data_IF_246672725122
#
_entry.id   IF_246672725122
#
_cell.length_a   1.000
_cell.length_b   1.000
_cell.length_c   1.000
_cell.angle_alpha   90.00
_cell.angle_beta   90.00
_cell.angle_gamma   90.00
#
_symmetry.space_group_name_H-M   'P 1'
#
loop_
_entity.id
_entity.type
_entity.pdbx_description
1 polymer ?
#
# COMPACT_ATOMS: atom_id res chain seq x y z
N UNK A 1 10.52 -25.56 17.72
CA UNK A 1 11.22 -26.29 17.71
C UNK A 1 11.86 -28.19 17.72
N UNK A 2 12.54 -28.82 16.79
CA UNK A 2 12.49 -30.21 16.94
C UNK A 2 13.36 -30.52 15.80
N UNK A 3 13.72 -31.92 16.27
CA UNK A 3 14.17 -32.76 14.84
C UNK A 3 12.52 -33.42 13.97
N UNK A 4 12.91 -33.45 12.78
CA UNK A 4 12.49 -33.72 11.97
C UNK A 4 12.16 -34.74 11.79
N UNK A 5 11.33 -35.00 10.51
CA UNK A 5 11.37 -36.33 9.54
C UNK A 5 10.48 -36.12 8.19
N UNK A 6 11.31 -35.85 6.63
CA UNK A 6 10.72 -35.19 5.15
C UNK A 6 10.21 -36.76 4.62
N UNK A 7 9.32 -36.57 4.24
CA UNK A 7 8.54 -37.66 2.71
C UNK A 7 8.53 -37.12 1.71
N UNK A 8 9.42 -37.64 0.43
CA UNK A 8 9.96 -37.22 -0.62
C UNK A 8 9.10 -38.54 -1.25
N UNK A 9 8.66 -38.05 -2.52
CA UNK A 9 8.03 -38.70 -3.81
C UNK A 9 8.26 -38.36 -5.05
N UNK A 10 8.55 -38.86 -5.93
CA UNK A 10 9.55 -39.37 -7.29
C UNK A 10 8.38 -38.91 -8.51
N UNK A 11 8.56 -37.72 -8.77
CA UNK A 11 7.82 -37.13 -10.03
C UNK A 11 8.12 -37.61 -11.22
N UNK A 12 9.13 -37.97 -11.18
CA UNK A 12 9.82 -38.74 -12.54
C UNK A 12 9.17 -39.77 -13.50
N UNK A 13 9.70 -40.29 -14.46
CA UNK A 13 9.44 -41.39 -14.86
C UNK A 13 9.37 -42.50 -14.18
N UNK A 14 8.48 -43.35 -13.61
CA UNK A 14 8.86 -44.33 -12.82
C UNK A 14 9.48 -45.63 -12.83
N UNK A 15 9.95 -45.89 -14.03
CA UNK A 15 11.37 -47.09 -14.60
C UNK A 15 12.27 -46.43 -14.30
N UNK A 16 12.30 -45.04 -13.81
CA UNK A 16 13.69 -44.18 -13.45
C UNK A 16 13.62 -43.81 -12.46
N UNK A 17 12.77 -44.05 -11.30
CA UNK A 17 13.25 -43.78 -9.98
C UNK A 17 14.60 -44.64 -9.38
N UNK A 18 15.61 -43.60 -9.13
CA UNK A 18 16.52 -43.69 -8.29
C UNK A 18 16.73 -44.65 -7.62
N UNK A 19 17.72 -45.59 -6.71
CA UNK A 19 17.69 -46.58 -6.39
C UNK A 19 17.77 -46.07 -4.74
N UNK A 20 17.95 -45.09 -4.25
CA UNK A 20 17.89 -44.33 -3.38
C UNK A 20 17.70 -42.86 -3.35
N UNK A 21 17.20 -42.07 -2.29
CA UNK A 21 16.58 -40.82 -1.74
C UNK A 21 18.16 -40.04 -2.35
N UNK A 22 18.11 -39.25 -2.97
CA UNK A 22 18.97 -37.67 -2.95
C UNK A 22 18.08 -36.24 -3.13
N UNK A 23 18.85 -35.82 -2.10
CA UNK A 23 18.16 -34.34 -2.11
C UNK A 23 18.36 -32.76 -3.40
N UNK A 24 19.96 -33.43 -4.17
CA UNK A 24 20.11 -32.84 -5.26
C UNK A 24 19.17 -32.97 -6.70
N UNK A 25 18.16 -33.97 -6.66
CA UNK A 25 17.85 -34.12 -7.93
C UNK A 25 16.36 -33.44 -7.62
N UNK A 26 15.59 -32.60 -8.45
CA UNK A 26 14.50 -31.53 -8.42
C UNK A 26 13.14 -32.70 -8.40
N UNK A 27 13.21 -33.63 -8.71
CA UNK A 27 12.14 -34.85 -9.31
C UNK A 27 11.93 -35.29 -7.69
N UNK A 28 12.32 -35.41 -6.78
CA UNK A 28 11.84 -35.63 -5.69
C UNK A 28 11.03 -34.47 -4.86
N UNK A 29 10.40 -34.83 -5.00
CA UNK A 29 9.23 -33.43 -4.74
C UNK A 29 9.00 -33.81 -2.90
N UNK A 30 9.01 -33.38 -1.82
CA UNK A 30 8.38 -33.40 -0.63
C UNK A 30 6.73 -33.00 -0.65
N UNK A 31 6.10 -34.17 0.33
CA UNK A 31 4.56 -34.27 0.14
C UNK A 31 4.16 -33.97 1.65
N UNK A 32 5.31 -34.61 2.29
CA UNK A 32 4.96 -34.08 3.93
C UNK A 32 5.74 -33.82 5.11
N UNK A 33 6.30 -33.60 5.95
CA UNK A 33 6.76 -33.50 7.07
C UNK A 33 6.36 -33.94 8.40
N UNK A 34 6.72 -34.64 9.69
CA UNK A 34 6.67 -34.87 10.90
C UNK A 34 7.69 -33.92 11.66
N UNK A 35 7.60 -32.96 12.28
CA UNK A 35 8.33 -32.17 13.21
C UNK A 35 8.06 -32.46 14.46
N UNK A 36 9.23 -32.62 15.08
CA UNK A 36 9.04 -33.18 16.67
C UNK A 36 9.11 -32.34 17.47
N UNK A 37 8.21 -31.60 18.62
CA UNK A 37 8.53 -30.61 18.67
C UNK A 37 9.05 -30.54 20.26
N UNK A 38 10.29 -30.09 20.33
CA UNK A 38 10.98 -30.89 21.80
C UNK A 38 11.58 -30.14 22.59
N UNK A 39 11.76 -28.09 22.22
CA UNK A 39 12.34 -27.10 22.41
C UNK A 39 11.82 -25.62 22.68
N UNK A 40 11.51 -25.23 23.05
CA UNK A 40 11.47 -23.38 22.72
C UNK A 40 12.49 -22.83 22.90
N UNK A 41 12.94 -21.78 21.53
CA UNK A 41 13.90 -20.93 21.39
C UNK A 41 13.75 -19.53 21.70
N UNK A 42 14.95 -19.35 22.48
CA UNK A 42 14.50 -17.93 23.28
C UNK A 42 15.10 -16.85 22.37
N UNK A 43 15.15 -15.65 23.30
CA UNK A 43 15.40 -14.70 22.09
C UNK A 43 17.40 -14.36 22.42
N UNK A 44 17.57 -14.81 22.90
CA UNK A 44 19.22 -15.01 23.28
C UNK A 44 19.57 -16.35 22.78
N UNK A 45 19.01 -17.18 22.05
CA UNK A 45 19.53 -18.02 21.06
C UNK A 45 19.35 -19.36 22.16
N UNK A 46 19.01 -19.34 22.85
CA UNK A 46 19.23 -20.80 23.75
C UNK A 46 18.36 -21.58 23.63
N UNK A 47 18.13 -22.86 23.89
CA UNK A 47 16.96 -24.00 23.52
C UNK A 47 16.54 -24.37 25.10
N UNK A 48 15.61 -24.35 25.23
CA UNK A 48 14.81 -25.01 26.33
C UNK A 48 13.88 -26.10 26.17
N UNK A 49 13.96 -27.51 27.00
CA UNK A 49 12.88 -28.35 26.43
C UNK A 49 11.43 -27.85 27.08
N UNK A 50 10.63 -28.46 26.33
CA UNK A 50 9.07 -27.88 25.89
C UNK A 50 8.49 -28.76 27.66
N UNK A 51 7.94 -28.29 27.69
CA UNK A 51 7.15 -28.60 29.24
C UNK A 51 5.79 -30.03 28.42
N UNK A 52 5.70 -29.43 27.23
CA UNK A 52 4.60 -30.47 26.16
C UNK A 52 5.24 -30.34 25.00
N UNK A 53 5.66 -31.83 24.85
CA UNK A 53 5.87 -32.20 23.51
C UNK A 53 4.66 -32.58 22.53
N UNK A 54 5.36 -32.37 21.01
CA UNK A 54 4.01 -32.31 20.69
C UNK A 54 4.38 -32.81 19.06
N UNK A 55 3.76 -33.60 17.88
CA UNK A 55 4.30 -33.95 17.31
C UNK A 55 3.54 -32.45 16.10
N UNK A 56 4.13 -31.85 15.38
CA UNK A 56 3.45 -31.09 14.34
C UNK A 56 3.78 -31.54 13.23
N UNK A 57 3.06 -31.85 11.96
CA UNK A 57 2.85 -32.65 10.90
C UNK A 57 2.34 -31.79 9.62
N UNK A 58 2.93 -31.54 8.42
CA UNK A 58 2.38 -30.82 7.58
C UNK A 58 2.56 -31.31 5.95
N UNK A 59 1.26 -31.60 5.77
CA UNK A 59 0.99 -32.82 4.58
C UNK A 59 1.01 -31.01 2.94
N UNK A 60 1.66 -31.15 2.50
CA UNK A 60 1.45 -30.20 1.07
C UNK A 60 0.28 -30.61 0.04
N UNK A 61 -1.19 -30.41 0.03
CA UNK A 61 -2.03 -30.70 -0.41
C UNK A 61 -2.36 -30.46 -2.15
N UNK A 62 -1.72 -29.31 -2.44
CA UNK A 62 -1.58 -29.24 -3.65
C UNK A 62 0.20 -29.94 -4.24
N UNK A 63 0.65 -30.40 -3.60
CA UNK A 63 1.87 -31.18 -4.33
C UNK A 63 0.99 -33.07 -4.34
N UNK A 64 0.41 -33.16 -2.70
CA UNK A 64 -0.51 -34.60 -3.01
C UNK A 64 -1.62 -34.45 -3.82
N UNK A 65 -2.19 -33.94 -4.37
CA UNK A 65 -3.28 -33.58 -5.42
C UNK A 65 -2.61 -33.49 -6.51
N UNK A 66 -1.75 -33.02 -7.04
CA UNK A 66 -0.92 -32.87 -8.20
C UNK A 66 -0.16 -34.87 -8.73
N UNK A 67 0.32 -35.02 -7.70
CA UNK A 67 1.01 -36.45 -7.35
C UNK A 67 0.28 -37.50 -7.79
N UNK A 68 -0.89 -37.29 -6.80
CA UNK A 68 -2.52 -38.35 -7.02
C UNK A 68 -3.05 -38.15 -8.58
N UNK A 69 -3.17 -37.32 -9.08
CA UNK A 69 -3.44 -36.65 -10.74
C UNK A 69 -2.56 -37.74 -11.71
N UNK A 70 -1.34 -38.17 -11.60
CA UNK A 70 -0.20 -38.43 -12.16
C UNK A 70 0.88 -37.05 -12.96
N UNK A 71 0.51 -35.96 -12.32
CA UNK A 71 1.46 -34.57 -12.83
C UNK A 71 2.40 -34.57 -12.06
N UNK A 72 3.58 -33.93 -12.63
CA UNK A 72 4.97 -33.30 -12.14
C UNK A 72 4.35 -31.23 -11.78
N UNK A 73 3.54 -30.97 -12.07
CA UNK A 73 3.34 -29.69 -12.12
C UNK A 73 1.90 -28.90 -11.06
N UNK A 74 2.09 -28.63 -9.87
CA UNK A 74 0.84 -28.32 -9.06
C UNK A 74 0.25 -27.24 -9.40
N UNK A 75 -0.17 -26.82 -10.80
CA UNK A 75 -0.27 -25.50 -11.72
C UNK A 75 -1.69 -26.12 -12.28
N UNK A 76 -1.06 -27.41 -12.99
CA UNK A 76 -2.11 -28.39 -13.79
C UNK A 76 -2.96 -28.87 -12.99
N UNK A 77 -2.88 -29.25 -11.78
CA UNK A 77 -3.54 -29.54 -10.13
C UNK A 77 -6.02 -29.24 -11.15
N UNK A 78 -6.46 -29.37 -10.20
CA UNK A 78 -7.47 -28.76 -10.08
C UNK A 78 -7.99 -27.58 -9.51
N UNK A 79 -6.30 -27.52 -8.71
CA UNK A 79 -6.54 -26.64 -7.60
C UNK A 79 -6.06 -25.20 -8.02
N UNK A 80 -6.06 -25.41 -9.07
CA UNK A 80 -5.39 -24.18 -10.16
C UNK A 80 -5.29 -23.87 -11.32
N UNK A 81 -6.03 -25.01 -12.21
CA UNK A 81 -6.58 -25.46 -13.25
C UNK A 81 -7.33 -24.26 -14.16
N UNK A 82 -8.18 -24.18 -13.48
CA UNK A 82 -9.24 -22.79 -13.62
C UNK A 82 -8.25 -21.34 -13.78
N UNK A 83 -7.60 -21.38 -12.78
CA UNK A 83 -6.98 -19.83 -12.86
C UNK A 83 -5.93 -20.07 -13.79
N UNK A 84 -5.41 -20.70 -14.28
CA UNK A 84 -4.43 -20.83 -15.44
C UNK A 84 -4.89 -20.82 -16.76
N UNK A 85 -6.36 -21.86 -17.25
CA UNK A 85 -6.71 -21.48 -18.59
C UNK A 85 -7.61 -19.82 -18.14
N UNK A 86 -8.27 -19.62 -17.52
CA UNK A 86 -8.42 -17.84 -17.38
C UNK A 86 -7.13 -16.83 -17.35
N UNK A 87 -5.86 -16.68 -17.05
CA UNK A 87 -4.62 -16.03 -17.06
C UNK A 87 -4.86 -16.63 -18.86
N UNK A 88 -4.73 -17.65 -19.77
CA UNK A 88 -4.39 -18.10 -20.79
C UNK A 88 -5.58 -16.70 -21.92
N UNK A 89 -6.52 -17.71 -21.07
CA UNK A 89 -7.78 -16.48 -22.11
C UNK A 89 -7.32 -15.34 -22.19
N UNK A 90 -7.11 -14.31 -20.40
CA UNK A 90 -6.90 -13.19 -20.70
C UNK A 90 -5.32 -12.17 -21.15
N UNK A 91 -4.47 -13.79 -21.57
CA UNK A 91 -2.85 -12.98 -21.73
C UNK A 91 -2.97 -13.34 -23.87
N UNK A 92 -3.82 -13.87 -24.00
CA UNK A 92 -3.82 -14.81 -25.75
C UNK A 92 -2.59 -15.69 -25.27
N UNK A 93 -2.08 -16.23 -24.09
CA UNK A 93 -0.59 -16.79 -24.12
C UNK A 93 -0.74 -18.43 -23.72
N UNK A 94 -0.54 -19.17 -24.31
CA UNK A 94 -0.48 -21.05 -23.88
C UNK A 94 0.21 -20.84 -22.42
N UNK A 95 -0.07 -21.69 -21.64
CA UNK A 95 0.89 -22.30 -20.51
C UNK A 95 1.70 -23.29 -21.05
N UNK A 96 3.17 -23.17 -20.40
CA UNK A 96 4.28 -24.63 -21.32
C UNK A 96 4.85 -23.69 -22.45
N UNK A 97 4.40 -22.69 -23.31
CA UNK A 97 4.68 -22.02 -24.20
C UNK A 97 6.14 -21.75 -24.27
N UNK A 98 6.68 -21.09 -22.80
CA UNK A 98 8.18 -20.55 -22.63
C UNK A 98 8.34 -20.81 -21.28
N UNK A 99 9.71 -20.68 -20.65
CA UNK A 99 9.50 -21.23 -19.06
C UNK A 99 9.41 -19.68 -18.30
N UNK A 100 9.48 -18.64 -19.67
CA UNK A 100 9.06 -17.13 -18.91
C UNK A 100 7.49 -17.05 -19.01
N UNK A 101 6.74 -17.68 -19.99
CA UNK A 101 5.29 -17.22 -19.98
C UNK A 101 4.95 -18.28 -18.83
N UNK A 102 5.28 -19.49 -18.50
CA UNK A 102 5.06 -20.31 -17.34
C UNK A 102 5.15 -19.80 -15.99
N UNK A 103 6.60 -19.42 -15.65
CA UNK A 103 6.73 -18.98 -14.73
C UNK A 103 5.46 -17.42 -14.45
N UNK A 104 5.40 -16.77 -15.30
CA UNK A 104 4.64 -15.36 -15.44
C UNK A 104 3.13 -16.27 -14.69
N UNK A 105 2.28 -17.05 -15.26
CA UNK A 105 1.59 -17.09 -15.33
C UNK A 105 1.38 -18.19 -13.94
N UNK A 106 2.08 -19.08 -13.49
CA UNK A 106 2.28 -19.02 -12.33
C UNK A 106 1.82 -18.53 -11.46
N UNK A 107 3.08 -17.41 -11.03
CA UNK A 107 3.14 -16.06 -10.21
C UNK A 107 1.64 -15.26 -9.82
N UNK A 108 1.27 -15.24 -11.28
CA UNK A 108 -0.28 -14.40 -11.30
C UNK A 108 -1.31 -15.16 -10.66
N UNK A 109 -1.55 -16.78 -10.94
CA UNK A 109 -2.44 -17.55 -10.26
C UNK A 109 -2.68 -17.44 -9.22
N UNK A 110 -1.00 -17.82 -8.83
CA UNK A 110 -0.57 -17.99 -6.80
C UNK A 110 -0.84 -16.43 -6.20
N UNK A 111 -0.54 -15.50 -6.68
CA UNK A 111 -0.38 -14.48 -6.00
C UNK A 111 -1.90 -13.28 -5.37
N UNK A 112 -2.74 -14.00 -6.87
CA UNK A 112 -3.99 -13.13 -6.71
C UNK A 112 -5.05 -14.30 -6.09
N UNK A 113 -4.58 -15.38 -6.27
CA UNK A 113 -5.45 -16.65 -5.57
C UNK A 113 -4.81 -16.46 -3.71
N UNK A 114 -3.65 -16.22 -3.36
CA UNK A 114 -3.24 -15.75 -2.07
C UNK A 114 -3.75 -14.42 -1.58
N UNK A 115 -4.36 -13.18 -2.56
CA UNK A 115 -4.47 -12.35 -2.14
C UNK A 115 -5.95 -12.28 -2.24
N UNK A 116 -6.25 -12.62 -2.78
CA UNK A 116 -8.17 -12.77 -2.52
C UNK A 116 -8.47 -13.55 -1.46
N UNK A 117 -7.92 -14.52 -1.03
CA UNK A 117 -7.89 -15.37 0.70
C UNK A 117 -7.98 -14.47 1.52
N UNK A 118 -7.14 -13.40 1.50
CA UNK A 118 -6.06 -12.22 2.99
C UNK A 118 -7.42 -11.54 2.52
N UNK A 119 -8.21 -10.99 1.57
CA UNK A 119 -8.98 -9.87 1.55
C UNK A 119 -10.37 -10.61 1.73
N UNK A 120 -10.61 -11.94 1.52
CA UNK A 120 -11.91 -12.18 1.33
C UNK A 120 -12.46 -13.11 2.70
N UNK A 121 -11.16 -13.39 3.76
CA UNK A 121 -11.86 -13.92 4.58
C UNK A 121 -12.41 -13.02 5.75
N UNK A 122 -12.91 -13.13 6.88
CA UNK A 122 -13.13 -12.23 7.43
C UNK A 122 -12.61 -11.26 8.20
N UNK A 123 -11.30 -11.45 8.33
CA UNK A 123 -10.56 -10.74 9.09
C UNK A 123 -10.44 -9.12 7.99
N UNK A 124 -10.46 -9.76 6.38
CA UNK A 124 -10.62 -8.63 5.04
C UNK A 124 -9.48 -7.81 4.98
N UNK A 125 -8.11 -8.36 5.35
CA UNK A 125 -7.45 -7.33 5.12
C UNK A 125 -6.75 -7.61 4.08
N UNK A 126 -6.90 -5.80 3.83
CA UNK A 126 -6.56 -4.53 2.29
C UNK A 126 -5.05 -4.24 1.88
N UNK A 127 -5.03 -4.19 1.09
CA UNK A 127 -3.58 -3.47 0.77
C UNK A 127 -3.83 -2.41 1.33
N UNK A 128 -2.19 -1.87 1.70
CA UNK A 128 -1.47 -0.66 2.79
C UNK A 128 -0.47 -0.53 2.38
N UNK A 129 0.55 0.15 3.47
CA UNK A 129 1.80 0.33 3.69
C UNK A 129 2.65 -0.02 4.36
N UNK A 130 2.00 -0.68 5.32
CA UNK A 130 2.66 -1.12 6.36
C UNK A 130 2.38 -2.61 6.50
N UNK A 131 2.65 -3.24 7.60
CA UNK A 131 2.76 -4.88 7.85
C UNK A 131 1.95 -6.07 7.13
N UNK A 132 0.44 -6.15 7.63
CA UNK A 132 0.02 -7.49 7.00
C UNK A 132 0.04 -6.94 5.42
N UNK A 133 -1.26 -5.83 5.00
CA UNK A 133 -1.34 -4.71 4.41
C UNK A 133 -0.28 -4.82 3.41
N UNK A 134 0.44 -4.66 3.57
CA UNK A 134 2.09 -4.32 2.83
C UNK A 134 2.13 -5.54 2.07
N UNK A 135 1.96 -6.90 2.41
CA UNK A 135 2.26 -8.02 1.95
C UNK A 135 1.34 -8.28 0.85
N UNK A 136 -0.03 -7.65 1.34
CA UNK A 136 -1.11 -7.84 -0.03
C UNK A 136 -0.98 -6.69 -1.18
N UNK A 137 -0.59 -5.77 -0.60
CA UNK A 137 -0.47 -5.09 -1.88
C UNK A 137 0.75 -5.36 -2.47
N UNK A 138 1.97 -6.26 -2.23
CA UNK A 138 3.25 -6.70 -2.72
C UNK A 138 2.94 -7.93 -3.67
N UNK A 139 1.74 -8.92 -2.69
CA UNK A 139 1.52 -10.01 -3.97
C UNK A 139 0.43 -9.20 -5.08
N UNK A 140 -0.16 -8.41 -5.22
CA UNK A 140 -1.09 -7.68 -5.75
C UNK A 140 -0.15 -6.63 -6.86
N UNK A 141 0.20 -6.45 -6.58
CA UNK A 141 1.84 -5.40 -7.75
C UNK A 141 2.61 -6.18 -8.31
N UNK A 142 3.26 -7.47 -7.88
CA UNK A 142 3.76 -8.46 -8.64
C UNK A 142 3.16 -9.32 -9.95
N UNK A 143 1.55 -9.57 -9.32
CA UNK A 143 0.84 -9.95 -10.33
C UNK A 143 0.98 -9.31 -11.48
N UNK A 144 0.52 -8.12 -11.24
CA UNK A 144 0.30 -6.68 -11.45
C UNK A 144 1.51 -6.85 -13.07
N UNK A 145 2.55 -6.31 -13.00
CA UNK A 145 3.87 -6.67 -13.43
C UNK A 145 3.83 -7.56 -14.39
N UNK A 146 3.55 -8.86 -13.42
CA UNK A 146 3.65 -10.38 -14.51
C UNK A 146 2.71 -10.24 -15.82
N UNK A 147 1.24 -9.74 -15.15
CA UNK A 147 -0.04 -9.62 -16.23
C UNK A 147 0.37 -8.53 -17.69
N UNK A 148 1.30 -7.53 -17.03
CA UNK A 148 1.77 -6.54 -17.98
C UNK A 148 2.73 -7.12 -19.13
N UNK A 149 3.70 -7.90 -18.68
CA UNK A 149 5.00 -8.77 -18.93
C UNK A 149 3.86 -9.87 -20.14
N UNK A 150 3.02 -10.43 -19.93
CA UNK A 150 2.19 -11.65 -20.52
C UNK A 150 1.51 -10.76 -21.63
N UNK A 151 1.39 -9.62 -21.73
CA UNK A 151 0.45 -8.64 -22.66
C UNK A 151 -0.65 -8.16 -22.28
N UNK A 152 -1.01 -8.60 -20.89
CA UNK A 152 -2.69 -8.14 -20.31
C UNK A 152 -2.96 -6.81 -20.36
N UNK A 153 -4.03 -6.32 -21.40
CA UNK A 153 -4.21 -4.71 -21.55
C UNK A 153 -6.15 -4.47 -21.16
N UNK A 154 -6.27 -3.52 -21.27
CA UNK A 154 -7.56 -3.02 -21.85
C UNK A 154 -8.12 -3.49 -23.18
N UNK A 155 -9.41 -4.63 -23.36
CA UNK A 155 -9.68 -4.75 -24.29
C UNK A 155 -9.17 -6.41 -24.48
N UNK A 156 -8.53 -6.98 -23.90
CA UNK A 156 -7.97 -8.40 -23.69
C UNK A 156 -9.28 -9.20 -23.19
N UNK A 157 -9.57 -10.18 -24.40
CA UNK A 157 -10.64 -11.27 -24.08
C UNK A 157 -11.48 -10.88 -23.90
N UNK A 158 -12.53 -9.81 -24.16
CA UNK A 158 -13.95 -9.61 -23.91
C UNK A 158 -13.40 -8.28 -22.38
N UNK A 159 -12.66 -7.72 -21.81
CA UNK A 159 -12.55 -6.94 -20.95
C UNK A 159 -12.83 -5.74 -21.72
N UNK A 160 -13.87 -4.67 -21.20
CA UNK A 160 -14.33 -3.64 -21.28
C UNK A 160 -12.97 -2.50 -21.17
N UNK A 161 -13.14 -1.69 -21.83
CA UNK A 161 -11.81 -0.23 -21.38
C UNK A 161 -12.04 -0.18 -20.33
N UNK A 162 -10.95 0.43 -19.42
CA UNK A 162 -11.00 0.64 -17.74
C UNK A 162 -11.74 -0.55 -17.01
N UNK A 163 -11.61 -2.10 -17.20
CA UNK A 163 -11.93 -3.15 -16.62
C UNK A 163 -10.62 -3.67 -16.15
N UNK A 164 -10.73 -3.67 -14.92
CA UNK A 164 -9.42 -4.45 -14.17
C UNK A 164 -9.22 -6.17 -14.54
N UNK A 165 -8.68 -6.69 -14.97
CA UNK A 165 -8.35 -7.88 -15.20
C UNK A 165 -8.10 -9.07 -14.06
N UNK A 166 -7.33 -8.32 -12.91
CA UNK A 166 -7.50 -8.83 -12.09
C UNK A 166 -9.13 -9.28 -10.80
N UNK A 167 -9.81 -8.84 -11.11
CA UNK A 167 -11.47 -9.15 -10.85
C UNK A 167 -11.87 -10.67 -11.37
N UNK A 168 -11.81 -10.56 -12.81
CA UNK A 168 -11.56 -11.96 -13.10
C UNK A 168 -11.18 -13.36 -12.54
N UNK A 169 -9.93 -12.78 -12.24
CA UNK A 169 -9.05 -14.33 -11.31
C UNK A 169 -9.73 -14.10 -9.96
N UNK A 170 -10.17 -12.67 -9.31
CA UNK A 170 -11.17 -13.47 -8.22
C UNK A 170 -12.15 -13.73 -8.22
N UNK A 171 -12.85 -13.44 -9.40
CA UNK A 171 -13.83 -14.69 -9.49
C UNK A 171 -13.92 -15.98 -9.96
N UNK A 172 -12.70 -16.28 -10.48
CA UNK A 172 -12.57 -17.87 -10.50
C UNK A 172 -12.13 -18.26 -9.04
N UNK A 173 -11.17 -17.69 -8.42
CA UNK A 173 -11.32 -18.28 -6.93
C UNK A 173 -12.12 -18.77 -5.99
N UNK A 174 -13.09 -17.11 -6.07
CA UNK A 174 -14.56 -17.32 -5.20
C UNK A 174 -15.34 -18.22 -6.02
N UNK A 175 -15.77 -18.39 -6.78
CA UNK A 175 -16.27 -19.82 -7.77
C UNK A 175 -15.85 -21.33 -6.89
N UNK A 176 -14.32 -21.20 -7.09
CA UNK A 176 -13.41 -22.88 -7.03
C UNK A 176 -13.46 -23.10 -5.15
N UNK A 177 -14.09 -21.68 -4.74
CA UNK A 177 -14.07 -22.36 -3.22
C UNK A 177 -14.87 -21.91 -2.41
N UNK A 178 -16.29 -22.07 -3.13
CA UNK A 178 -17.37 -21.02 -2.79
C UNK A 178 -17.74 -21.95 -1.33
N UNK A 179 -17.78 -23.48 -1.78
CA UNK A 179 -18.88 -24.52 -1.19
C UNK A 179 -17.54 -24.89 0.47
N UNK A 180 -16.24 -24.30 0.40
CA UNK A 180 -15.08 -24.63 1.64
C UNK A 180 -15.22 -23.10 2.51
N UNK A 181 -15.30 -22.37 2.02
CA UNK A 181 -14.90 -20.57 2.42
C UNK A 181 -16.04 -19.67 1.84
N UNK A 182 -17.20 -20.12 2.86
CA UNK A 182 -18.68 -19.43 2.19
C UNK A 182 -18.72 -17.81 1.96
N UNK A 183 -17.44 -17.49 2.99
CA UNK A 183 -16.74 -16.24 3.62
C UNK A 183 -16.57 -15.45 2.40
N UNK A 184 -15.59 -15.99 1.01
CA UNK A 184 -15.52 -15.50 0.10
C UNK A 184 -16.08 -15.05 -0.97
N UNK A 185 -17.15 -15.59 -1.22
CA UNK A 185 -18.23 -14.74 -2.40
C UNK A 185 -19.04 -13.94 -1.50
N UNK A 186 -18.98 -13.92 -0.99
CA UNK A 186 -20.06 -12.67 0.47
C UNK A 186 -18.78 -11.33 0.22
N UNK A 187 -17.91 -11.80 0.09
CA UNK A 187 -16.67 -10.43 0.56
C UNK A 187 -15.98 -10.15 -0.92
N UNK A 188 -16.40 -11.01 -2.05
CA UNK A 188 -15.61 -10.44 -3.32
C UNK A 188 -16.04 -9.60 -3.84
N UNK A 189 -17.44 -8.73 -3.73
CA UNK A 189 -17.08 -7.52 -3.80
C UNK A 189 -16.00 -6.54 -3.71
N UNK A 190 -15.46 -6.52 -2.22
CA UNK A 190 -14.76 -5.72 -1.86
C UNK A 190 -13.33 -5.92 -2.42
N UNK A 191 -13.10 -7.56 -2.37
CA UNK A 191 -11.99 -7.37 -2.82
C UNK A 191 -11.42 -7.53 -4.58
N UNK A 192 -12.50 -7.43 -5.28
CA UNK A 192 -12.71 -6.58 -6.44
C UNK A 192 -13.02 -4.78 -6.60
N UNK A 193 -13.22 -4.79 -5.68
CA UNK A 193 -12.68 -3.33 -5.57
C UNK A 193 -10.79 -2.73 -5.37
N UNK A 194 -10.83 -3.51 -4.22
CA UNK A 194 -9.55 -3.16 -3.93
C UNK A 194 -8.44 -3.68 -5.27
N UNK A 195 -8.52 -4.84 -5.83
CA UNK A 195 -7.46 -5.10 -6.86
C UNK A 195 -7.63 -3.79 -8.57
N UNK A 196 -9.37 -3.55 -8.42
CA UNK A 196 -9.51 -2.02 -9.18
C UNK A 196 -8.53 -0.93 -8.70
N UNK A 197 -8.54 -0.58 -7.97
CA UNK A 197 -7.92 0.30 -6.82
C UNK A 197 -6.33 0.30 -7.22
N UNK A 198 -5.51 -0.87 -6.34
CA UNK A 198 -4.43 -0.97 -6.48
C UNK A 198 -3.83 -1.10 -8.38
N UNK A 199 -5.04 -1.71 -8.94
CA UNK A 199 -3.91 -2.32 -10.50
C UNK A 199 -4.45 -0.43 -11.26
N UNK A 200 -5.15 -0.03 -10.93
CA UNK A 200 -4.94 1.28 -11.59
C UNK A 200 -3.96 2.37 -10.93
N UNK A 201 -3.71 2.43 -9.59
CA UNK A 201 -2.29 3.05 -8.97
C UNK A 201 -1.41 2.36 -9.52
N UNK A 202 -1.11 1.23 -9.08
CA UNK A 202 0.14 0.07 -9.72
C UNK A 202 0.58 0.66 -11.31
N UNK A 203 -0.73 0.44 -12.41
CA UNK A 203 -0.51 0.80 -13.40
C UNK A 203 0.34 2.00 -14.05
N UNK A 204 -0.18 2.80 -13.39
CA UNK A 204 0.53 4.41 -13.83
C UNK A 204 1.93 4.69 -13.34
N UNK A 205 2.26 3.89 -11.86
CA UNK A 205 3.79 3.97 -11.37
C UNK A 205 4.43 3.01 -12.21
N UNK A 206 4.12 1.86 -12.35
CA UNK A 206 4.85 0.65 -13.36
C UNK A 206 5.15 1.58 -14.45
N UNK A 207 4.99 2.14 -15.44
CA UNK A 207 5.26 2.28 -16.39
C UNK A 207 6.27 3.56 -16.88
N UNK A 208 6.11 4.36 -15.42
CA UNK A 208 7.26 5.29 -15.35
C UNK A 208 8.73 4.47 -14.61
N UNK A 209 8.02 3.78 -14.04
CA UNK A 209 9.20 3.29 -12.92
C UNK A 209 10.23 2.00 -13.86
N UNK A 210 9.48 1.38 -14.96
CA UNK A 210 9.94 0.50 -15.87
C UNK A 210 11.10 1.35 -17.00
N UNK A 211 10.79 2.38 -17.15
CA UNK A 211 11.01 3.78 -18.24
C UNK A 211 12.30 3.88 -17.35
N UNK A 212 12.31 4.24 -16.21
CA UNK A 212 13.43 4.56 -15.16
C UNK A 212 14.59 3.34 -14.93
N UNK A 213 13.97 2.00 -14.52
CA UNK A 213 14.71 0.91 -14.57
C UNK A 213 15.67 0.42 -15.60
N UNK A 214 15.09 0.86 -16.82
CA UNK A 214 15.31 0.62 -17.91
C UNK A 214 16.72 1.65 -18.73
N UNK A 215 16.86 3.10 -17.70
CA UNK A 215 17.33 3.84 -18.40
C UNK A 215 18.96 3.45 -17.33
N UNK A 216 18.49 3.31 -16.02
CA UNK A 216 19.17 2.84 -14.88
C UNK A 216 20.19 1.56 -15.62
N UNK A 217 19.80 0.75 -15.93
CA UNK A 217 20.57 -0.38 -16.47
C UNK A 217 21.32 0.13 -17.74
N UNK A 218 20.91 0.55 -18.57
CA UNK A 218 21.30 1.41 -19.79
C UNK A 218 23.12 1.81 -19.46
N UNK A 219 22.84 2.59 -18.17
CA UNK A 219 24.04 3.32 -17.89
C UNK A 219 25.11 2.60 -16.64
N UNK A 220 24.87 1.47 -16.34
CA UNK A 220 25.59 0.88 -15.22
C UNK A 220 26.99 0.14 -15.82
N UNK A 221 27.97 0.20 -15.27
CA UNK A 221 29.23 -0.02 -15.56
C UNK A 221 29.25 -1.38 -14.56
N UNK A 222 28.65 -1.14 -13.39
CA UNK A 222 29.53 -2.74 -12.66
C UNK A 222 27.91 -3.37 -12.54
N UNK A 223 27.22 -3.64 -13.37
CA UNK A 223 25.96 -4.69 -13.39
C UNK A 223 25.37 -4.70 -11.60
N UNK A 224 25.42 -3.12 -11.15
CA UNK A 224 25.32 -3.33 -9.60
C UNK A 224 24.46 -1.97 -9.61
N UNK A 225 23.40 -2.29 -9.17
CA UNK A 225 22.12 -0.87 -8.81
C UNK A 225 22.74 -0.60 -7.37
N UNK A 226 22.84 0.52 -7.49
CA UNK A 226 23.34 1.14 -6.16
C UNK A 226 21.98 1.53 -5.12
N UNK A 227 22.03 1.80 -3.93
CA UNK A 227 21.37 2.07 -2.90
C UNK A 227 20.51 3.06 -3.09
N UNK A 228 21.16 4.37 -3.39
CA UNK A 228 20.38 5.06 -3.78
C UNK A 228 20.09 5.29 -5.04
N UNK A 229 20.09 4.61 -6.09
CA UNK A 229 19.13 4.32 -7.29
C UNK A 229 18.06 3.76 -7.22
N UNK A 230 17.95 2.47 -6.31
CA UNK A 230 17.24 1.67 -5.94
C UNK A 230 16.28 2.51 -4.53
N UNK A 231 16.56 3.59 -3.94
CA UNK A 231 15.53 4.14 -3.43
C UNK A 231 15.00 5.49 -3.77
N UNK A 232 15.88 6.21 -5.16
CA UNK A 232 15.04 7.00 -6.11
C UNK A 232 13.87 6.27 -6.46
N UNK A 233 13.64 5.13 -7.59
CA UNK A 233 12.95 4.01 -7.71
C UNK A 233 12.13 3.97 -6.99
N UNK A 234 12.29 3.83 -5.60
CA UNK A 234 10.97 3.90 -4.83
C UNK A 234 10.11 4.77 -4.60
N UNK A 235 11.32 5.99 -3.92
CA UNK A 235 10.66 7.41 -3.66
C UNK A 235 10.04 7.66 -4.42
N UNK A 236 10.64 8.50 -5.71
CA UNK A 236 10.17 9.27 -6.87
C UNK A 236 9.08 8.98 -7.81
N UNK A 237 9.31 7.31 -8.22
CA UNK A 237 8.64 6.38 -9.31
C UNK A 237 7.53 5.80 -8.86
N UNK A 238 7.19 5.72 -7.24
CA UNK A 238 6.59 4.56 -6.28
C UNK A 238 6.90 3.03 -7.09
N UNK A 239 8.13 2.92 -7.29
CA UNK A 239 8.36 1.50 -7.82
C UNK A 239 8.47 0.73 -6.84
N UNK A 240 8.38 -0.38 -6.55
CA UNK A 240 8.72 -1.51 -5.23
C UNK A 240 10.00 -1.57 -5.32
N UNK A 241 10.98 -1.91 -4.04
CA UNK A 241 12.44 -2.63 -4.21
C UNK A 241 12.25 -3.97 -4.34
N UNK A 242 11.37 -4.62 -4.25
CA UNK A 242 11.15 -6.03 -4.15
C UNK A 242 11.31 -6.56 -6.44
N UNK A 243 10.41 -5.41 -6.73
CA UNK A 243 10.02 -5.50 -8.12
C UNK A 243 11.48 -5.34 -8.95
N UNK A 244 12.43 -4.11 -8.57
CA UNK A 244 13.60 -3.41 -8.97
C UNK A 244 14.83 -4.79 -8.58
N UNK A 245 14.36 -5.44 -7.40
CA UNK A 245 15.23 -6.98 -7.23
C UNK A 245 15.10 -7.84 -8.12
N UNK A 246 13.89 -8.20 -8.64
CA UNK A 246 13.40 -9.34 -9.35
C UNK A 246 13.95 -8.92 -10.51
N UNK A 247 13.51 -8.21 -11.53
CA UNK A 247 14.06 -7.33 -12.70
C UNK A 247 15.59 -6.89 -12.36
N UNK A 248 16.09 -6.29 -11.52
CA UNK A 248 17.46 -6.67 -11.70
C UNK A 248 18.24 -8.00 -11.59
N UNK A 249 17.54 -9.37 -11.02
CA UNK A 249 17.72 -10.45 -10.97
C UNK A 249 17.82 -11.21 -12.59
N UNK A 250 16.36 -10.66 -13.69
CA UNK A 250 16.25 -10.96 -14.72
C UNK A 250 17.18 -10.66 -15.57
N UNK A 251 17.61 -9.52 -15.23
CA UNK A 251 19.27 -8.77 -16.17
C UNK A 251 20.36 -9.43 -15.58
N UNK A 252 20.62 -9.95 -14.69
CA UNK A 252 21.53 -10.64 -14.37
C UNK A 252 22.21 -9.03 -13.89
N UNK A 253 21.84 -8.45 -12.89
CA UNK A 253 22.43 -7.13 -12.45
C UNK A 253 22.16 -7.93 -10.65
N UNK A 254 22.67 -7.40 -9.79
CA UNK A 254 22.42 -7.13 -8.36
C UNK A 254 21.98 -5.71 -8.05
N UNK A 255 20.92 -5.90 -6.48
CA UNK A 255 21.26 -4.25 -6.16
C UNK A 255 21.33 -4.57 -4.57
N UNK A 256 22.01 -3.00 -4.35
CA UNK A 256 22.69 -2.93 -3.38
C UNK A 256 21.05 -2.51 -1.85
N UNK A 257 20.47 -3.78 -1.47
CA UNK A 257 19.47 -3.65 -0.62
C UNK A 257 19.97 -3.09 0.94
N UNK A 258 21.16 -3.66 1.19
CA UNK A 258 21.60 -2.78 2.67
C UNK A 258 21.38 -1.67 2.56
N UNK A 259 22.25 -0.34 1.17
CA UNK A 259 22.24 0.22 1.26
C UNK A 259 21.02 1.49 1.26
N UNK A 260 20.05 0.74 0.30
CA UNK A 260 18.52 0.89 0.52
C UNK A 260 17.82 0.90 1.09
N UNK A 261 18.09 0.29 1.62
CA UNK A 261 17.00 0.40 3.77
C UNK A 261 17.88 1.25 4.14
N UNK A 262 19.25 1.30 4.41
CA UNK A 262 19.63 2.51 4.53
C UNK A 262 19.36 3.75 4.56
N UNK A 263 19.24 4.10 3.04
CA UNK A 263 18.39 5.13 2.73
C UNK A 263 17.11 5.62 2.89
N UNK A 264 16.17 4.53 2.99
CA UNK A 264 14.76 4.57 3.92
C UNK A 264 14.67 4.72 4.90
N UNK A 265 15.47 4.14 5.39
CA UNK A 265 15.53 4.65 7.05
C UNK A 265 16.15 6.24 7.70
N UNK A 266 17.45 6.71 6.81
CA UNK A 266 17.68 7.74 6.92
C UNK A 266 16.25 8.82 6.42
N UNK A 267 15.55 8.85 5.49
CA UNK A 267 14.62 9.17 5.27
C UNK A 267 13.35 9.26 6.42
N UNK A 268 12.82 8.08 6.69
CA UNK A 268 11.83 8.12 7.83
C UNK A 268 12.10 8.61 8.91
N UNK A 269 13.87 8.70 9.39
CA UNK A 269 14.07 9.42 10.46
C UNK A 269 13.75 10.81 10.82
N UNK A 270 14.30 11.29 9.03
CA UNK A 270 14.30 12.90 8.96
C UNK A 270 12.75 13.39 8.74
N UNK A 271 11.93 12.34 8.36
CA UNK A 271 10.25 12.35 8.45
C UNK A 271 10.33 12.70 9.82
N UNK A 272 10.35 11.88 10.54
CA UNK A 272 10.35 11.78 12.47
C UNK A 272 11.05 12.58 12.81
N UNK A 273 11.87 13.17 13.04
CA UNK A 273 12.63 14.16 13.57
C UNK A 273 12.35 15.83 13.22
N UNK A 274 11.56 16.22 11.87
CA UNK A 274 10.79 17.18 11.93
C UNK A 274 9.42 16.96 12.10
N UNK A 275 9.04 15.93 12.53
CA UNK A 275 7.66 15.38 13.53
C UNK A 275 7.96 15.28 15.14
N UNK A 276 9.17 15.09 15.72
CA UNK A 276 9.52 15.32 17.28
C UNK A 276 9.53 16.47 17.79
N UNK A 277 10.06 17.65 17.29
CA UNK A 277 9.49 19.12 17.46
C UNK A 277 8.32 19.52 17.13
N UNK A 278 7.37 19.15 17.57
CA UNK A 278 6.24 19.25 17.07
C UNK A 278 5.39 19.27 17.95
N UNK A 279 4.55 21.02 18.62
CA UNK A 279 4.26 20.74 19.47
C UNK A 279 2.65 20.58 18.97
N UNK A 280 1.93 20.41 20.04
CA UNK A 280 0.31 20.24 19.45
C UNK A 280 -0.59 20.35 18.56
N UNK A 281 -0.53 19.49 16.99
CA UNK A 281 -1.22 20.19 16.28
C UNK A 281 -0.64 20.30 14.99
N UNK A 282 1.25 19.93 15.14
CA UNK A 282 2.09 20.04 14.04
C UNK A 282 2.82 21.50 13.76
N UNK A 283 3.30 21.65 14.97
CA UNK A 283 3.40 23.53 15.16
C UNK A 283 4.79 22.96 15.45
N UNK A 284 6.02 24.07 14.94
CA UNK A 284 7.17 24.17 15.63
C UNK A 284 7.16 24.51 17.25
N UNK A 285 6.67 25.94 17.16
CA UNK A 285 6.76 26.46 18.42
C UNK A 285 5.40 27.01 18.61
N UNK A 286 5.04 28.33 19.64
CA UNK A 286 3.69 28.42 20.13
C UNK A 286 3.87 30.13 20.01
N UNK A 287 4.71 30.33 19.10
CA UNK A 287 5.13 32.36 18.52
C UNK A 287 3.53 32.62 17.85
N UNK A 288 3.29 33.92 17.61
CA UNK A 288 2.24 34.38 17.40
C UNK A 288 2.20 34.19 15.86
N UNK A 289 3.31 33.83 15.20
CA UNK A 289 3.21 33.67 13.58
C UNK A 289 3.15 31.97 13.59
N UNK A 290 3.20 31.46 14.21
CA UNK A 290 2.90 29.72 13.78
C UNK A 290 1.46 29.86 14.47
N UNK A 291 1.30 30.17 15.67
CA UNK A 291 -0.24 30.32 15.83
C UNK A 291 -0.88 30.99 14.42
N UNK A 292 -0.62 31.95 13.72
CA UNK A 292 -1.33 32.62 12.75
C UNK A 292 -1.25 31.66 11.62
N UNK A 293 -0.12 30.38 11.08
CA UNK A 293 0.06 29.85 9.86
C UNK A 293 -0.83 28.34 10.55
N UNK A 294 -0.94 28.37 11.80
CA UNK A 294 -1.73 26.94 12.19
C UNK A 294 -2.98 27.19 11.62
N UNK A 295 -3.69 28.35 11.99
CA UNK A 295 -4.79 28.66 11.69
C UNK A 295 -5.08 28.90 9.93
N UNK A 296 -3.98 29.87 9.47
CA UNK A 296 -4.28 29.16 7.86
C UNK A 296 -4.25 27.70 7.20
N UNK A 297 -3.35 26.77 7.76
CA UNK A 297 -3.57 25.14 7.89
C UNK A 297 -4.77 24.73 7.75
N UNK A 298 -6.05 25.18 8.74
CA UNK A 298 -7.39 24.77 8.81
C UNK A 298 -8.27 25.48 7.43
N UNK A 299 -8.39 26.77 7.95
CA UNK A 299 -8.70 27.96 6.24
C UNK A 299 -8.05 26.78 4.97
N UNK A 300 -6.92 26.42 4.69
CA UNK A 300 -6.07 25.50 3.58
C UNK A 300 -6.77 24.39 3.13
N UNK A 301 -7.09 23.48 4.40
CA UNK A 301 -8.01 22.03 4.39
C UNK A 301 -8.85 22.29 3.55
N UNK A 302 -9.90 23.18 4.32
CA UNK A 302 -11.01 23.58 3.87
C UNK A 302 -11.49 24.05 2.65
N UNK A 303 -10.31 24.97 2.05
CA UNK A 303 -10.29 25.18 0.89
C UNK A 303 -10.04 24.36 -0.22
N UNK A 304 -8.93 23.34 0.18
CA UNK A 304 -8.71 22.22 -0.74
C UNK A 304 -9.99 21.40 -1.00
N UNK A 305 -10.50 21.11 0.11
CA UNK A 305 -12.14 20.10 0.10
C UNK A 305 -13.14 20.71 -0.53
N UNK A 306 -13.17 21.74 -0.54
CA UNK A 306 -14.29 22.41 -1.66
C UNK A 306 -13.56 22.36 -3.53
N UNK A 307 -12.57 22.26 -3.22
CA UNK A 307 -11.72 22.50 -4.91
C UNK A 307 -11.59 21.27 -5.21
N UNK A 308 -11.27 20.71 -4.97
CA UNK A 308 -10.65 18.88 -4.98
C UNK A 308 -11.45 17.88 -4.44
N UNK A 309 -12.69 18.52 -3.71
CA UNK A 309 -13.68 17.31 -3.18
C UNK A 309 -13.20 17.18 -1.89
N UNK A 310 -14.16 16.52 -1.26
CA UNK A 310 -14.44 16.02 0.53
C UNK A 310 -13.70 14.46 0.86
N UNK A 311 -13.37 13.78 -0.20
CA UNK A 311 -11.86 12.94 -0.14
C UNK A 311 -11.22 13.21 0.31
N UNK A 312 -10.36 14.46 0.30
CA UNK A 312 -9.36 15.51 0.97
C UNK A 312 -9.20 15.45 2.38
N UNK A 313 -8.19 14.44 2.52
CA UNK A 313 -7.53 14.12 4.02
C UNK A 313 -6.24 14.88 4.78
N UNK A 314 -5.76 15.39 5.70
CA UNK A 314 -4.42 15.69 5.86
C UNK A 314 -3.46 14.50 5.81
N UNK A 315 -2.32 14.29 5.77
CA UNK A 315 -1.47 13.31 5.33
C UNK A 315 -0.49 14.05 6.38
N UNK A 316 -0.05 15.21 6.69
CA UNK A 316 0.67 15.41 7.63
C UNK A 316 1.01 17.15 7.62
N UNK A 317 1.51 17.35 8.36
CA UNK A 317 2.11 19.42 8.52
C UNK A 317 2.67 19.82 9.00
N UNK A 318 3.70 20.47 8.97
CA UNK A 318 4.84 21.05 9.62
C UNK A 318 4.78 22.84 9.28
N UNK A 319 4.95 22.98 10.60
CA UNK A 319 4.20 24.81 10.97
C UNK A 319 5.33 25.72 11.63
N UNK A 320 5.89 26.04 11.29
CA UNK A 320 7.18 27.45 11.60
C UNK A 320 6.69 28.58 11.19
N UNK A 321 7.67 29.50 12.29
CA UNK A 321 7.07 30.93 12.10
C UNK A 321 7.76 31.15 10.35
N UNK A 322 8.42 30.59 9.65
CA UNK A 322 8.22 31.28 8.41
C UNK A 322 7.78 30.65 7.63
N UNK A 323 7.20 29.24 7.65
CA UNK A 323 6.51 28.83 6.64
C UNK A 323 5.57 27.55 7.20
N UNK A 324 4.36 27.35 6.18
CA UNK A 324 3.39 26.38 6.37
C UNK A 324 3.87 25.66 5.60
N UNK A 325 4.01 23.90 5.80
CA UNK A 325 4.12 23.20 5.08
C UNK A 325 2.90 22.24 5.06
N UNK A 326 2.17 21.86 4.20
CA UNK A 326 0.88 20.93 4.40
C UNK A 326 0.80 20.07 3.51
N UNK A 327 0.54 18.99 3.78
CA UNK A 327 0.62 17.62 2.95
C UNK A 327 -0.87 16.98 2.62
N UNK A 328 -1.92 16.19 1.78
CA UNK A 328 -2.79 15.94 1.60
C UNK A 328 -2.98 15.04 0.82
N UNK A 329 -4.56 14.39 0.87
CA UNK A 329 -4.43 13.02 -0.21
C UNK A 329 -5.20 13.40 -1.26
N UNK A 330 -4.17 13.66 -2.57
CA UNK A 330 -4.70 14.20 -3.71
C UNK A 330 -4.02 13.56 -4.89
N UNK A 331 -4.11 12.67 -5.30
CA UNK A 331 -3.25 11.27 -6.42
C UNK A 331 -2.56 12.43 -7.57
N UNK A 332 -3.28 13.23 -8.00
CA UNK A 332 -2.78 14.45 -9.10
C UNK A 332 -2.19 15.63 -8.77
N UNK A 333 -1.29 15.92 -9.88
CA UNK A 333 -1.11 17.33 -9.96
C UNK A 333 -2.22 18.46 -9.90
N UNK A 334 -1.84 19.53 -8.92
CA UNK A 334 -2.94 20.76 -9.05
C UNK A 334 -3.04 21.60 -10.25
N UNK A 335 -3.98 21.57 -10.95
CA UNK A 335 -4.00 22.65 -11.91
C UNK A 335 -3.24 23.92 -11.16
N UNK A 336 -2.91 24.90 -12.41
CA UNK A 336 -2.76 26.51 -11.51
C UNK A 336 -3.79 27.40 -11.24
N UNK A 337 -4.91 26.65 -12.32
CA UNK A 337 -6.19 27.64 -11.56
C UNK A 337 -6.95 26.45 -10.50
N UNK A 338 -6.83 25.27 -10.30
CA UNK A 338 -7.04 24.85 -8.43
C UNK A 338 -6.10 25.42 -7.56
N UNK A 339 -5.04 25.88 -7.73
CA UNK A 339 -4.11 26.44 -6.38
C UNK A 339 -4.49 28.16 -6.63
N UNK A 340 -4.96 28.82 -7.85
CA UNK A 340 -5.44 29.77 -7.77
C UNK A 340 -6.83 30.03 -7.06
N UNK A 341 -7.73 29.18 -7.06
CA UNK A 341 -9.03 28.86 -6.43
C UNK A 341 -8.88 28.73 -5.15
N UNK A 342 -7.88 27.84 -4.50
CA UNK A 342 -8.02 27.14 -3.14
C UNK A 342 -7.28 28.97 -2.82
N UNK A 343 -6.28 29.70 -3.19
CA UNK A 343 -5.80 30.69 -2.45
C UNK A 343 -6.51 31.86 -2.51
N UNK A 344 -7.47 32.04 -3.46
CA UNK A 344 -8.77 32.95 -3.62
C UNK A 344 -9.34 32.57 -2.58
N UNK A 345 -10.32 31.21 -2.16
CA UNK A 345 -11.35 30.97 -1.34
C UNK A 345 -10.38 31.24 0.51
N UNK A 346 -8.86 30.89 0.68
CA UNK A 346 -8.50 31.00 2.06
C UNK A 346 -8.39 32.58 2.04
N UNK A 347 -7.88 33.36 0.88
CA UNK A 347 -7.66 35.09 1.30
C UNK A 347 -9.42 35.46 1.11
N UNK A 348 -10.31 35.25 0.42
CA UNK A 348 -11.75 35.45 1.24
C UNK A 348 -12.02 35.12 2.14
N UNK A 349 -11.81 33.92 3.05
CA UNK A 349 -11.99 33.94 4.12
C UNK A 349 -11.19 34.59 5.44
N UNK A 350 -9.89 34.87 4.82
CA UNK A 350 -9.59 35.91 5.68
C UNK A 350 -10.02 37.54 5.91
N UNK A 351 -10.69 37.64 5.01
CA UNK A 351 -10.80 39.02 4.35
C UNK A 351 -12.25 39.26 5.12
N UNK A 352 -12.78 38.26 5.18
CA UNK A 352 -14.36 37.88 5.72
C UNK A 352 -13.95 38.02 7.37
N UNK A 353 -12.88 38.19 7.87
CA UNK A 353 -12.85 38.30 9.06
C UNK A 353 -13.30 37.45 10.44
N UNK A 354 -13.83 35.96 9.97
CA UNK A 354 -14.51 35.36 10.24
C UNK A 354 -13.68 35.19 11.71
N UNK A 355 -14.52 34.45 12.90
CA UNK A 355 -14.23 34.17 14.29
C UNK A 355 -13.77 33.50 14.51
N UNK A 356 -13.17 33.19 15.58
CA UNK A 356 -12.41 30.85 15.47
C UNK A 356 -12.68 31.10 17.07
N UNK A 357 -14.04 30.32 17.22
CA UNK A 357 -14.39 29.60 18.42
C UNK A 357 -13.63 28.51 18.90
N UNK A 358 -13.96 28.17 20.41
CA UNK A 358 -13.47 26.75 20.53
C UNK A 358 -14.05 26.05 21.85
N UNK A 359 -14.34 24.98 21.64
CA UNK A 359 -15.30 24.18 22.03
C UNK A 359 -15.21 23.02 22.68
N UNK A 360 -15.23 22.39 23.89
CA UNK A 360 -14.97 21.21 24.70
C UNK A 360 -15.94 20.41 24.86
N UNK A 361 -16.25 18.93 23.87
CA UNK A 361 -17.02 18.17 23.96
C UNK A 361 -16.55 16.48 23.80
N UNK A 362 -17.46 16.08 23.83
CA UNK A 362 -17.47 14.43 23.00
C UNK A 362 -16.68 13.88 22.33
N UNK A 363 -16.14 12.85 21.98
CA UNK A 363 -15.62 12.68 20.25
C UNK A 363 -16.74 12.22 19.45
N UNK A 364 -17.80 11.47 19.99
CA UNK A 364 -19.31 11.36 19.39
C UNK A 364 -20.00 12.41 19.11
N UNK A 365 -20.04 13.03 19.90
CA UNK A 365 -20.50 14.70 19.37
C UNK A 365 -20.16 15.45 18.50
N UNK A 366 -18.43 15.47 18.61
CA UNK A 366 -17.76 16.55 17.64
C UNK A 366 -17.95 15.58 16.34
N UNK A 367 -18.04 14.02 16.07
CA UNK A 367 -18.19 13.67 14.74
C UNK A 367 -20.03 14.30 14.56
N UNK A 368 -20.93 14.11 14.97
CA UNK A 368 -21.92 14.51 15.03
C UNK A 368 -22.56 16.33 14.54
N UNK A 369 -21.73 16.69 15.01
CA UNK A 369 -21.28 18.14 14.67
C UNK A 369 -20.69 18.45 13.64
N UNK A 370 -20.02 17.46 12.97
CA UNK A 370 -19.75 17.63 11.25
C UNK A 370 -17.95 17.78 11.68
N UNK A 371 -17.79 17.56 13.51
CA UNK A 371 -15.75 17.95 12.74
C UNK A 371 -15.12 17.09 12.44
N UNK A 372 -14.17 17.99 11.64
CA UNK A 372 -13.28 16.53 11.11
C UNK A 372 -11.77 16.26 11.85
N UNK A 373 -11.42 15.28 12.12
CA UNK A 373 -10.49 14.79 12.75
C UNK A 373 -9.80 13.79 11.90
N UNK A 374 -7.96 13.94 11.98
CA UNK A 374 -7.78 13.18 11.00
C UNK A 374 -6.82 11.95 11.92
N UNK A 375 -6.73 12.03 13.16
CA UNK A 375 -5.68 11.10 13.69
C UNK A 375 -7.08 10.63 14.92
N UNK A 376 -7.61 9.93 14.81
CA UNK A 376 -9.44 9.36 15.90
C UNK A 376 -8.12 8.80 16.79
N UNK A 377 -7.37 7.90 16.46
CA UNK A 377 -6.67 6.98 17.31
C UNK A 377 -5.97 7.62 18.38
N UNK A 378 -5.51 9.35 18.45
CA UNK A 378 -5.08 9.60 19.27
C UNK A 378 -5.50 10.83 19.95
N UNK A 379 -7.03 11.34 20.06
CA UNK A 379 -7.89 11.77 20.63
C UNK A 379 -8.38 10.99 22.38
N UNK A 380 -8.28 11.42 23.22
CA UNK A 380 -9.33 11.18 24.77
C UNK A 380 -10.48 11.04 24.63
N UNK A 381 -11.17 11.08 25.61
CA UNK A 381 -12.80 11.00 25.68
C UNK A 381 -13.26 12.38 25.72
N UNK A 382 -12.53 13.39 25.64
CA UNK A 382 -12.79 14.72 25.96
C UNK A 382 -11.87 15.56 24.36
N UNK A 383 -12.36 16.18 23.29
CA UNK A 383 -11.96 16.41 22.71
C UNK A 383 -12.10 18.14 22.36
N UNK A 384 -11.06 19.20 21.71
CA UNK A 384 -11.07 20.37 21.46
C UNK A 384 -11.56 20.44 20.27
N UNK A 385 -12.62 21.37 19.91
CA UNK A 385 -13.08 21.51 18.03
C UNK A 385 -13.25 23.29 18.33
N UNK A 386 -12.60 23.03 16.92
CA UNK A 386 -12.29 24.48 16.56
C UNK A 386 -13.06 25.09 15.85
N UNK A 387 -13.86 25.99 15.47
CA UNK A 387 -14.70 26.22 14.12
C UNK A 387 -14.81 27.80 14.01
N UNK A 388 -14.53 27.70 12.88
CA UNK A 388 -13.86 29.17 12.01
C UNK A 388 -15.10 29.48 10.93
N UNK A 389 -16.07 30.95 11.19
CA UNK A 389 -16.80 30.94 10.80
C UNK A 389 -18.27 31.06 11.98
N UNK A 390 -19.34 31.76 11.31
CA UNK A 390 -20.23 32.14 12.21
C UNK A 390 -20.42 30.95 12.73
N UNK A 391 -20.89 30.33 14.10
CA UNK A 391 -21.46 29.11 14.62
C UNK A 391 -23.04 29.32 14.59
N UNK A 392 -23.19 30.35 14.79
CA UNK A 392 -24.91 30.73 15.62
C UNK A 392 -25.72 31.03 14.66
N UNK A 393 -26.58 29.94 13.61
CA UNK A 393 -27.87 30.27 12.84
C UNK A 393 -28.25 30.64 12.04
N UNK A 394 -27.28 30.28 10.98
CA UNK A 394 -27.78 30.92 9.34
C UNK A 394 -27.80 29.60 8.35
N UNK A 395 -28.00 29.58 7.40
CA UNK A 395 -28.28 28.26 6.47
C UNK A 395 -26.80 27.64 6.13
N UNK A 396 -26.14 28.40 6.19
CA UNK A 396 -24.59 27.99 5.99
C UNK A 396 -23.72 27.29 6.75
N UNK A 397 -23.33 26.38 6.54
CA UNK A 397 -22.08 25.50 7.68
C UNK A 397 -20.90 26.88 8.02
N UNK A 398 -20.23 26.76 9.44
CA UNK A 398 -18.90 27.08 9.22
C UNK A 398 -17.90 26.66 7.95
N UNK A 399 -16.75 28.05 7.82
CA UNK A 399 -15.95 27.71 7.36
C UNK A 399 -15.01 26.02 7.31
N UNK A 400 -14.84 26.25 8.50
CA UNK A 400 -13.83 24.79 9.14
C UNK A 400 -14.70 24.50 10.71
N UNK A 401 -14.81 23.29 10.72
CA UNK A 401 -14.51 22.72 11.87
C UNK A 401 -13.90 21.52 11.93
N UNK A 402 -13.21 21.75 13.30
CA UNK A 402 -12.30 20.65 13.10
C UNK A 402 -11.55 20.44 14.97
N UNK A 403 -11.11 18.79 15.24
CA UNK A 403 -10.67 18.91 15.88
C UNK A 403 -9.49 19.36 16.14
N UNK A 404 -8.72 19.95 17.15
CA UNK A 404 -7.43 20.35 16.97
C UNK A 404 -7.10 20.94 18.42
N UNK A 405 -5.74 20.73 18.95
CA UNK A 405 -4.86 20.87 20.23
C UNK A 405 -4.09 22.12 20.74
N UNK A 406 -4.06 22.63 18.98
CA UNK A 406 -3.01 23.68 19.03
C UNK A 406 -3.64 25.17 19.18
N UNK A 407 -2.78 26.34 19.51
CA UNK A 407 -3.44 27.53 19.51
C UNK A 407 -3.94 27.93 18.07
N UNK A 408 -4.59 29.24 18.02
CA UNK A 408 -5.22 29.77 17.25
C UNK A 408 -5.57 30.95 17.04
N UNK A 409 -5.55 32.07 15.94
CA UNK A 409 -5.93 33.46 16.10
C UNK A 409 -7.40 33.24 16.53
N UNK A 410 -7.66 35.20 17.11
CA UNK A 410 -9.33 34.61 17.55
C UNK A 410 -10.25 34.97 16.57
N UNK A 411 -9.19 35.56 15.21
CA UNK A 411 -10.37 35.57 13.74
C UNK A 411 -9.60 36.00 12.58
N UNK A 412 -10.07 35.36 11.68
CA UNK A 412 -9.06 34.99 10.81
C UNK A 412 -8.56 36.11 9.59
N UNK A 413 -8.85 37.56 9.96
CA UNK A 413 -8.54 39.01 9.54
C UNK A 413 -7.47 39.17 10.13
N UNK A 414 -6.17 38.54 11.15
CA UNK A 414 -4.87 38.73 11.91
C UNK A 414 -4.03 38.03 10.79
N UNK A 415 -4.17 36.88 10.12
CA UNK A 415 -3.37 36.19 9.03
C UNK A 415 -2.83 36.92 8.04
N UNK A 416 -3.43 38.31 7.28
CA UNK A 416 -2.88 39.35 6.62
C UNK A 416 -3.40 38.39 5.22
N UNK A 417 -1.87 37.91 4.08
CA UNK A 417 -2.45 37.61 3.23
C UNK A 417 -1.62 36.03 2.78
N UNK A 418 -2.37 35.03 2.42
CA UNK A 418 -2.69 33.77 2.68
C UNK A 418 -1.48 33.62 0.74
N UNK A 419 -0.40 33.04 0.84
CA UNK A 419 0.33 32.89 -0.61
C UNK A 419 0.67 31.32 -0.81
N UNK A 420 0.40 30.41 -1.39
CA UNK A 420 0.71 29.61 -1.87
C UNK A 420 2.29 29.72 -3.21
N UNK A 421 3.24 29.09 -2.26
CA UNK A 421 4.76 29.40 -2.77
C UNK A 421 5.12 28.09 -3.96
N UNK A 422 4.51 26.67 -3.32
CA UNK A 422 5.01 26.12 -4.35
C UNK A 422 4.26 24.42 -3.75
N UNK A 423 3.45 24.11 -5.06
CA UNK A 423 2.80 22.76 -4.82
C UNK A 423 3.82 21.55 -5.53
N UNK A 424 3.73 20.24 -4.82
CA UNK A 424 4.65 18.81 -5.31
C UNK A 424 4.23 17.85 -4.73
N UNK A 425 4.67 16.74 -5.54
CA UNK A 425 4.39 15.51 -4.91
C UNK A 425 5.28 14.95 -3.85
N UNK A 426 4.63 14.45 -2.67
CA UNK A 426 5.22 14.24 -1.28
C UNK A 426 5.57 13.11 -1.54
N UNK A 427 4.50 11.41 -2.19
CA UNK A 427 4.68 10.67 -2.43
C UNK A 427 3.32 10.04 -3.06
N UNK A 428 3.38 8.80 -3.41
CA UNK A 428 2.31 8.38 -3.91
C UNK A 428 1.06 8.32 -3.64
N UNK A 429 -0.02 9.47 -4.34
CA UNK A 429 -1.40 9.51 -3.48
C UNK A 429 -1.22 10.81 -2.56
N UNK A 430 0.01 11.61 -2.60
CA UNK A 430 0.12 12.87 -1.85
C UNK A 430 0.37 13.67 -2.11
N UNK A 431 0.09 14.93 -1.91
CA UNK A 431 0.63 16.10 -2.21
C UNK A 431 0.96 16.93 -1.26
N UNK A 432 1.96 17.92 -1.35
CA UNK A 432 2.30 18.63 -0.76
C UNK A 432 3.02 20.47 -0.73
N UNK A 433 1.61 21.37 -0.23
CA UNK A 433 1.86 22.77 -0.30
C UNK A 433 3.13 23.43 0.96
N UNK A 434 3.78 24.16 0.15
CA UNK A 434 4.39 25.30 1.09
C UNK A 434 3.88 26.74 0.61
N UNK A 435 2.80 27.15 1.88
CA UNK A 435 2.94 28.14 1.75
C UNK A 435 3.19 29.21 3.48
N UNK A 436 2.86 30.76 2.95
CA UNK A 436 3.36 31.91 3.59
C UNK A 436 2.23 32.32 4.00
N UNK A 437 2.21 33.34 4.97
CA UNK A 437 1.44 34.63 5.49
C UNK A 437 2.28 35.73 5.19
N UNK A 438 1.76 36.86 4.24
CA UNK A 438 2.28 38.40 3.87
C UNK A 438 0.97 39.49 4.59
#
# INVERSE_FOLDING_TARGET
>A
CGPDTEMFYWSGEPDKTPAGFNDDNPLWVEIWNDVFMQYDKKADGSFEPLKQKNVDTGMGLERVVAILNGQNDNYQSDLFKHLINKIEQLSGKTYGESVEITKAMRIIADHLKAATFIMGDQRGVGPSNTDQGYVVRRLIRRAIRHGRQLGIKDGSAGLTAGESWTKEIAKVVAHDYQTTYPELPKNIDKVIEQFKIEEAKFGKTLEQGLREFAKIISELKDKKISGEQAFNLYQTYGFPLEITQELAKEKNCAVDDQACRAEMKKHQKLSRTASAGVFKGGLADASEQTTKLHTAAHLLLAALRKILGDQVVQKGSNITAERLRFDFSYAEKMTAEQKQQVEILVNRAIKQNWPVTCDQMGLSEAKTAGAHGTFESKYGEKVKVYTIGNSSAGPEPPFSREICGGPHVNNTGQLGHFKIQKEESSSAGVRRIKAVLK
#
